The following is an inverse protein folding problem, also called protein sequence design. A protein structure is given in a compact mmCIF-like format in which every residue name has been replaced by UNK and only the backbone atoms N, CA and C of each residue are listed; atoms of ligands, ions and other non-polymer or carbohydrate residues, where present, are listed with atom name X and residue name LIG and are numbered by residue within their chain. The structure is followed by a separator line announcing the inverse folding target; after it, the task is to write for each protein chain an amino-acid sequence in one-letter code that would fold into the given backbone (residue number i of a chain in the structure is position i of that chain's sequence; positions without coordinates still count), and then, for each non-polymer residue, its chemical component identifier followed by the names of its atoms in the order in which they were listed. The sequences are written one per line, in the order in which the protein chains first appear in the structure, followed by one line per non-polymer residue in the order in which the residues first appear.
data_IF_952723224231
#
_entry.id   IF_952723224231
#
_cell.length_a   1.000
_cell.length_b   1.000
_cell.length_c   1.000
_cell.angle_alpha   90.00
_cell.angle_beta   90.00
_cell.angle_gamma   90.00
#
_symmetry.space_group_name_H-M   'P 1'
#
loop_
_entity.id
_entity.type
_entity.pdbx_description
1 polymer ?
#
# COMPACT_ATOMS: atom_id res chain seq x y z
N UNK A 1 37.19 -30.00 8.88
CA UNK A 1 37.63 -28.74 10.06
C UNK A 1 36.75 -28.79 10.44
N UNK A 2 36.35 -28.55 12.03
CA UNK A 2 35.31 -28.01 13.18
C UNK A 2 35.20 -26.40 12.68
N UNK A 3 35.01 -25.63 12.07
CA UNK A 3 34.48 -23.77 12.34
C UNK A 3 34.80 -23.61 14.06
N UNK A 4 35.83 -22.65 14.14
CA UNK A 4 35.68 -22.18 15.42
C UNK A 4 34.79 -21.23 15.72
N UNK A 5 34.13 -21.58 16.43
CA UNK A 5 32.82 -20.71 16.89
C UNK A 5 33.58 -19.07 17.62
N UNK A 6 33.28 -18.34 17.14
CA UNK A 6 33.60 -16.95 17.95
C UNK A 6 32.71 -16.39 18.95
N UNK A 7 32.87 -16.45 20.08
CA UNK A 7 32.25 -16.00 21.11
C UNK A 7 31.88 -14.09 21.05
N UNK A 8 30.81 -14.04 21.24
CA UNK A 8 30.39 -12.63 21.32
C UNK A 8 29.39 -12.19 22.29
N UNK A 9 29.71 -11.18 23.53
CA UNK A 9 28.89 -10.12 24.37
C UNK A 9 28.18 -9.11 23.93
N UNK A 10 26.95 -9.34 24.22
CA UNK A 10 26.26 -7.85 23.59
C UNK A 10 25.68 -7.56 24.84
N UNK A 11 25.96 -6.21 25.55
CA UNK A 11 24.72 -5.66 26.70
C UNK A 11 23.48 -5.65 25.99
N UNK A 12 22.06 -5.86 26.46
CA UNK A 12 20.87 -5.58 26.25
C UNK A 12 20.17 -5.12 27.22
N UNK A 13 19.46 -4.05 27.08
CA UNK A 13 18.11 -3.68 27.94
C UNK A 13 17.03 -4.35 28.08
N UNK A 14 16.42 -4.35 29.56
CA UNK A 14 15.19 -5.08 30.23
C UNK A 14 14.24 -5.68 29.19
N UNK A 15 14.07 -4.57 28.25
CA UNK A 15 12.92 -5.36 27.28
C UNK A 15 13.57 -5.82 26.35
N UNK A 16 14.39 -6.02 25.90
CA UNK A 16 15.34 -6.96 24.89
C UNK A 16 15.67 -8.13 25.21
N UNK A 17 16.26 -8.30 26.46
CA UNK A 17 16.50 -9.83 27.24
C UNK A 17 14.62 -10.37 27.66
N UNK A 18 13.74 -9.47 28.14
CA UNK A 18 12.28 -9.77 27.91
C UNK A 18 12.00 -10.29 26.38
N UNK A 19 12.32 -9.95 25.58
CA UNK A 19 11.89 -10.31 24.17
C UNK A 19 12.43 -11.39 23.93
N UNK A 20 13.58 -11.52 24.04
CA UNK A 20 14.64 -12.88 23.57
C UNK A 20 14.08 -14.17 24.31
N UNK A 21 13.37 -13.87 25.94
CA UNK A 21 13.04 -15.18 26.85
C UNK A 21 11.65 -15.79 25.91
N UNK A 22 10.73 -14.70 25.44
CA UNK A 22 9.67 -15.03 25.12
C UNK A 22 9.83 -15.58 24.12
N UNK A 23 10.51 -15.06 23.26
CA UNK A 23 10.88 -15.70 21.76
C UNK A 23 11.75 -17.41 21.80
N UNK A 24 12.52 -17.46 22.88
CA UNK A 24 12.99 -18.68 22.92
C UNK A 24 12.50 -19.88 23.79
N UNK A 25 11.19 -19.08 24.19
CA UNK A 25 10.52 -20.05 24.62
C UNK A 25 9.09 -20.50 23.95
N UNK A 26 8.52 -19.82 23.28
CA UNK A 26 7.82 -19.78 22.33
C UNK A 26 7.93 -20.71 21.13
N UNK A 27 9.39 -20.45 20.46
CA UNK A 27 10.37 -21.14 19.59
C UNK A 27 10.82 -22.60 20.07
N UNK A 28 10.81 -23.04 21.16
CA UNK A 28 11.63 -24.34 22.12
C UNK A 28 13.21 -23.88 21.07
N UNK A 29 13.48 -22.98 21.11
CA UNK A 29 15.38 -22.56 21.16
C UNK A 29 16.04 -21.71 22.30
N UNK A 30 17.42 -21.66 21.82
CA UNK A 30 18.58 -21.18 23.07
C UNK A 30 18.35 -19.49 22.29
N UNK A 31 18.53 -18.48 23.33
CA UNK A 31 18.80 -17.39 23.33
C UNK A 31 19.81 -17.09 21.76
N UNK A 32 21.25 -18.11 22.05
CA UNK A 32 21.99 -17.76 20.73
C UNK A 32 21.54 -18.10 19.60
N UNK A 33 20.84 -19.38 19.26
CA UNK A 33 20.21 -19.61 18.15
C UNK A 33 19.38 -18.57 17.80
N UNK A 34 18.26 -17.81 18.31
CA UNK A 34 17.24 -16.74 18.50
C UNK A 34 18.27 -15.37 17.62
N UNK A 35 19.41 -15.29 18.77
CA UNK A 35 20.73 -14.05 17.87
C UNK A 35 21.17 -14.46 16.61
N UNK A 36 21.16 -15.62 16.62
CA UNK A 36 22.06 -15.91 15.13
C UNK A 36 21.23 -15.89 13.95
N UNK A 37 19.58 -16.42 14.41
CA UNK A 37 18.92 -16.44 13.11
C UNK A 37 18.76 -14.42 12.90
N UNK A 38 18.55 -14.08 13.99
CA UNK A 38 18.25 -12.63 13.81
C UNK A 38 19.11 -11.41 13.11
N UNK A 39 20.44 -12.28 13.42
CA UNK A 39 21.27 -11.47 12.05
C UNK A 39 21.64 -11.91 11.01
N UNK A 40 21.45 -13.26 10.55
CA UNK A 40 21.11 -14.00 9.55
C UNK A 40 20.41 -12.83 8.81
N UNK A 41 18.49 -13.06 9.28
CA UNK A 41 17.94 -12.48 8.54
C UNK A 41 17.91 -10.72 8.37
N UNK A 42 18.67 -10.19 9.66
CA UNK A 42 19.04 -8.99 9.32
C UNK A 42 20.00 -8.67 8.30
N UNK A 43 21.06 -9.43 7.76
CA UNK A 43 21.81 -9.60 6.74
C UNK A 43 21.26 -9.72 5.69
N UNK A 44 20.41 -10.41 5.46
CA UNK A 44 19.53 -10.86 4.21
C UNK A 44 18.75 -9.45 3.95
N UNK A 45 17.94 -9.00 4.60
CA UNK A 45 17.61 -7.72 4.04
C UNK A 45 18.74 -6.42 3.77
N UNK A 46 19.61 -6.26 4.56
CA UNK A 46 20.59 -5.38 4.23
C UNK A 46 21.24 -5.64 2.65
N UNK A 47 21.49 -6.94 2.47
CA UNK A 47 21.77 -7.13 1.14
C UNK A 47 20.48 -6.98 -0.22
N UNK A 48 19.04 -6.91 0.15
CA UNK A 48 18.15 -6.63 -0.65
C UNK A 48 17.73 -5.21 -0.51
N UNK A 49 18.21 -4.35 0.74
CA UNK A 49 18.14 -2.94 0.71
C UNK A 49 17.73 -2.30 -0.80
N UNK A 50 18.99 -2.66 -1.83
CA UNK A 50 19.22 -2.06 -3.16
C UNK A 50 17.95 -2.45 -3.98
N UNK A 51 17.21 -3.71 -3.60
CA UNK A 51 16.51 -3.97 -4.14
C UNK A 51 14.87 -3.79 -3.80
N UNK A 52 14.94 -2.81 -2.32
CA UNK A 52 13.63 -2.16 -2.09
C UNK A 52 12.90 -3.17 -1.06
N UNK A 53 13.64 -4.10 -0.71
CA UNK A 53 13.09 -5.13 0.06
C UNK A 53 13.73 -4.80 1.57
N UNK A 54 12.80 -4.88 2.65
CA UNK A 54 12.89 -4.10 4.24
C UNK A 54 11.72 -5.10 5.20
N UNK A 55 12.15 -5.13 6.73
CA UNK A 55 11.09 -5.53 7.45
C UNK A 55 10.20 -4.67 7.42
N UNK A 56 9.83 -3.57 7.05
CA UNK A 56 8.69 -2.85 7.34
C UNK A 56 7.70 -3.08 5.92
N UNK A 57 8.29 -2.96 4.71
CA UNK A 57 6.78 -3.45 3.42
C UNK A 57 7.27 -4.78 3.35
N UNK A 58 7.71 -6.03 4.04
CA UNK A 58 7.70 -7.36 3.82
C UNK A 58 6.44 -7.79 4.61
N UNK A 59 6.49 -6.75 6.06
CA UNK A 59 5.28 -6.69 6.97
C UNK A 59 3.68 -6.24 6.31
N UNK A 60 4.20 -5.42 5.81
CA UNK A 60 2.68 -4.67 4.76
C UNK A 60 2.47 -5.44 3.67
N UNK A 61 3.34 -6.02 2.73
CA UNK A 61 2.66 -7.42 2.08
C UNK A 61 2.15 -8.16 2.70
N UNK A 62 2.90 -8.79 3.57
CA UNK A 62 2.45 -10.08 4.37
C UNK A 62 0.77 -9.82 5.10
N UNK A 63 0.53 -8.39 5.19
CA UNK A 63 -0.39 -7.85 6.20
C UNK A 63 -1.58 -8.02 4.98
N UNK A 64 -1.48 -7.60 3.59
CA UNK A 64 -1.86 -7.24 2.27
C UNK A 64 -2.32 -8.44 2.49
N UNK A 65 -1.54 -9.56 1.86
CA UNK A 65 -2.11 -11.23 1.41
C UNK A 65 -2.46 -11.89 2.60
N UNK A 66 -2.54 -11.88 4.29
CA UNK A 66 -2.98 -12.57 4.99
C UNK A 66 -4.70 -12.07 5.20
N UNK A 67 -4.83 -10.55 4.77
CA UNK A 67 -6.24 -10.63 4.40
C UNK A 67 -7.35 -11.01 3.45
N UNK A 68 -6.71 -11.69 2.55
CA UNK A 68 -6.99 -12.58 1.72
C UNK A 68 -7.30 -11.36 0.28
N UNK A 69 -7.67 -9.95 0.44
CA UNK A 69 -7.88 -8.45 -0.02
C UNK A 69 -7.12 -8.85 -1.63
N UNK A 70 -6.00 -9.45 -1.75
CA UNK A 70 -5.14 -8.93 -2.52
C UNK A 70 -4.60 -10.54 -2.45
N UNK A 71 -4.35 -10.73 -4.07
CA UNK A 71 -3.35 -11.83 -5.31
C UNK A 71 -2.19 -11.35 -5.44
N UNK A 72 -1.02 -12.20 -5.83
CA UNK A 72 0.40 -12.14 -6.33
C UNK A 72 -0.17 -12.34 -7.59
N UNK A 73 -0.31 -11.62 -8.64
CA UNK A 73 -0.22 -11.92 -10.20
C UNK A 73 1.19 -11.47 -10.85
N UNK A 74 1.49 -12.80 -11.99
CA UNK A 74 2.90 -12.46 -12.49
C UNK A 74 2.30 -11.06 -13.49
N UNK A 75 2.82 -10.10 -14.06
CA UNK A 75 3.15 -8.97 -14.76
C UNK A 75 2.91 -9.14 -16.10
N UNK A 76 2.90 -10.33 -16.91
CA UNK A 76 2.83 -10.71 -18.31
C UNK A 76 1.43 -11.31 -18.38
N UNK A 77 1.12 -11.51 -17.57
CA UNK A 77 -0.55 -12.31 -17.27
C UNK A 77 -1.38 -11.16 -16.97
N UNK A 78 -0.64 -10.33 -16.49
CA UNK A 78 -1.50 -9.13 -15.68
C UNK A 78 -1.25 -8.24 -16.76
N UNK A 79 -0.67 -7.73 -17.66
CA UNK A 79 -1.01 -7.70 -18.79
C UNK A 79 -1.89 -7.83 -20.23
N UNK A 80 -1.35 -9.01 -20.19
CA UNK A 80 -2.21 -9.98 -21.23
C UNK A 80 -4.06 -9.71 -20.95
N UNK A 81 -4.45 -10.06 -19.69
CA UNK A 81 -5.86 -10.06 -19.04
C UNK A 81 -6.44 -8.09 -19.27
N UNK A 82 -5.30 -7.76 -18.94
CA UNK A 82 -5.67 -5.92 -19.29
C UNK A 82 -5.75 -5.25 -20.72
N UNK A 83 -5.49 -5.89 -21.33
CA UNK A 83 -5.07 -5.99 -22.80
C UNK A 83 -6.43 -6.12 -23.17
N UNK A 84 -7.04 -7.62 -23.48
CA UNK A 84 -7.90 -8.18 -23.63
C UNK A 84 -9.20 -7.05 -23.39
N UNK A 85 -9.25 -7.24 -21.82
CA UNK A 85 -10.26 -6.15 -21.28
C UNK A 85 -10.77 -5.02 -21.67
N UNK A 86 -9.72 -4.03 -22.04
CA UNK A 86 -9.23 -2.75 -22.49
C UNK A 86 -9.93 -2.78 -24.24
N UNK A 87 -10.18 -4.15 -24.72
CA UNK A 87 -10.67 -4.37 -26.02
C UNK A 87 -12.34 -4.88 -25.70
N UNK A 88 -12.36 -6.11 -25.23
CA UNK A 88 -13.89 -6.42 -24.74
C UNK A 88 -14.48 -6.12 -24.15
N UNK A 89 -14.33 -5.55 -22.74
CA UNK A 89 -15.10 -5.39 -21.69
C UNK A 89 -16.29 -4.30 -22.16
N UNK A 90 -17.11 -4.90 -21.52
CA UNK A 90 -18.40 -4.35 -21.56
C UNK A 90 -18.65 -2.96 -20.48
N UNK A 91 -19.55 -1.81 -20.96
CA UNK A 91 -19.92 -1.00 -19.96
C UNK A 91 -20.14 -1.00 -18.50
N UNK A 92 -20.90 -2.36 -17.96
CA UNK A 92 -21.19 -3.18 -16.78
C UNK A 92 -20.03 -3.11 -15.76
N UNK A 93 -18.87 -3.62 -16.61
CA UNK A 93 -17.68 -4.39 -16.19
C UNK A 93 -17.05 -2.49 -15.72
N UNK A 94 -17.15 -1.70 -16.52
CA UNK A 94 -16.21 -0.68 -16.07
C UNK A 94 -17.03 0.42 -15.43
N UNK A 95 -18.39 0.17 -14.84
CA UNK A 95 -19.14 0.19 -14.00
C UNK A 95 -19.28 -0.50 -13.16
N UNK A 96 -18.50 -1.06 -12.59
CA UNK A 96 -18.37 -2.42 -11.36
C UNK A 96 -17.01 -1.34 -11.08
N UNK A 97 -16.27 -1.19 -11.92
CA UNK A 97 -14.91 -0.65 -11.06
C UNK A 97 -14.95 0.65 -10.00
N UNK A 98 -15.80 1.78 -11.42
CA UNK A 98 -15.64 3.02 -10.63
C UNK A 98 -16.59 2.80 -9.64
N UNK A 99 -17.39 1.78 -9.03
CA UNK A 99 -17.93 1.31 -7.97
C UNK A 99 -16.95 0.85 -7.04
N UNK A 100 -16.14 -0.01 -7.28
CA UNK A 100 -15.66 -0.60 -6.27
C UNK A 100 -14.05 1.09 -6.07
N UNK A 101 -13.99 1.67 -6.82
CA UNK A 101 -12.97 2.83 -6.38
C UNK A 101 -13.97 3.61 -5.53
N UNK A 102 -15.26 3.88 -5.53
CA UNK A 102 -16.24 4.50 -4.62
C UNK A 102 -16.54 3.68 -3.39
N UNK A 103 -16.54 2.75 -3.69
CA UNK A 103 -16.45 1.99 -1.93
C UNK A 103 -15.17 2.24 -1.46
N UNK A 104 -13.75 1.98 -2.28
CA UNK A 104 -12.46 2.52 -1.70
C UNK A 104 -12.40 3.98 -0.75
N UNK A 105 -13.04 4.72 -1.48
CA UNK A 105 -13.37 6.08 -1.21
C UNK A 105 -13.79 6.08 0.25
N UNK A 106 -15.21 5.54 0.41
CA UNK A 106 -15.87 5.46 1.67
C UNK A 106 -14.73 4.51 2.82
N UNK A 107 -14.24 3.73 2.19
CA UNK A 107 -13.28 2.78 3.53
C UNK A 107 -12.28 3.45 3.86
N UNK A 108 -11.69 3.96 3.21
CA UNK A 108 -10.04 5.52 3.16
C UNK A 108 -10.76 6.63 4.40
N UNK A 109 -12.01 6.76 4.51
CA UNK A 109 -13.08 7.91 5.53
C UNK A 109 -12.91 7.49 6.25
N UNK A 110 -13.56 6.27 6.59
CA UNK A 110 -13.93 5.21 7.72
C UNK A 110 -12.71 4.95 8.45
N UNK A 111 -11.47 5.09 7.80
CA UNK A 111 -9.88 4.91 8.28
C UNK A 111 -9.21 5.70 9.10
N UNK A 112 -9.91 6.96 8.63
CA UNK A 112 -9.34 8.59 8.75
C UNK A 112 -8.53 9.10 7.50
N UNK A 113 -8.51 8.61 6.54
CA UNK A 113 -7.92 9.38 5.29
C UNK A 113 -8.46 10.26 4.77
N UNK A 114 -8.25 11.59 4.80
CA UNK A 114 -9.21 12.61 4.15
C UNK A 114 -8.48 13.21 2.89
N UNK A 115 -7.04 13.56 2.95
CA UNK A 115 -6.42 13.82 1.93
C UNK A 115 -5.82 12.36 1.01
N UNK A 116 -5.78 13.12 -0.66
CA UNK A 116 -5.53 12.40 -1.89
C UNK A 116 -4.32 11.84 -1.44
N UNK A 117 -3.06 12.49 -0.93
CA UNK A 117 -2.03 11.99 -0.77
C UNK A 117 -1.68 10.59 0.31
N UNK A 118 -2.27 10.97 1.29
CA UNK A 118 -2.46 9.85 2.55
C UNK A 118 -3.33 8.63 1.89
N UNK A 119 -4.31 8.84 0.94
CA UNK A 119 -4.81 7.52 0.21
C UNK A 119 -3.62 7.04 -1.14
N UNK A 120 -3.32 8.14 -1.87
CA UNK A 120 -2.31 7.43 -3.01
C UNK A 120 -1.28 6.83 -2.15
N UNK A 121 -0.69 7.66 -1.16
CA UNK A 121 0.32 6.81 -0.28
C UNK A 121 0.28 5.43 0.09
N UNK A 122 -0.70 5.22 0.93
CA UNK A 122 -1.45 4.01 1.47
C UNK A 122 -1.70 2.71 0.25
N UNK A 123 -2.46 3.13 -0.70
CA UNK A 123 -2.41 2.68 -2.40
C UNK A 123 -1.05 2.26 -2.67
N UNK A 124 -0.13 2.90 -3.20
CA UNK A 124 1.24 2.37 -3.73
C UNK A 124 1.40 0.94 -2.27
N UNK A 125 1.12 0.71 -1.52
CA UNK A 125 1.74 -0.22 -0.87
C UNK A 125 1.15 -1.89 -2.27
N UNK A 126 -0.41 -1.55 -2.56
CA UNK A 126 -1.06 -2.50 -3.44
C UNK A 126 -0.40 -2.62 -4.90
N UNK A 127 0.49 -2.17 -4.93
CA UNK A 127 1.98 -2.50 -5.91
C UNK A 127 1.02 -2.18 -7.32
N UNK A 128 0.10 -1.22 -7.67
CA UNK A 128 -0.67 -0.80 -9.02
C UNK A 128 0.56 0.39 -9.49
N UNK A 129 0.56 1.24 -8.76
CA UNK A 129 1.18 2.72 -9.34
C UNK A 129 2.80 2.84 -8.19
N UNK A 130 3.70 3.96 -8.60
CA UNK A 130 4.20 4.44 -7.81
C UNK A 130 3.81 6.03 -7.79
N UNK A 131 3.58 6.97 -6.92
CA UNK A 131 3.15 7.93 -6.77
C UNK A 131 4.26 9.05 -6.17
N UNK A 132 4.47 10.35 -7.20
CA UNK A 132 4.82 11.44 -6.65
C UNK A 132 3.81 12.65 -6.78
N UNK A 133 3.66 13.02 -5.97
CA UNK A 133 2.73 14.17 -5.43
C UNK A 133 4.19 15.58 -5.08
N UNK A 134 3.40 16.87 -5.88
CA UNK A 134 3.73 17.78 -6.15
C UNK A 134 2.83 18.72 -5.99
N UNK A 135 2.64 19.55 -4.95
CA UNK A 135 1.61 20.70 -5.13
C UNK A 135 0.21 20.36 -5.97
N UNK A 136 -0.37 19.57 -5.33
CA UNK A 136 -2.01 19.27 -5.67
C UNK A 136 -2.01 18.37 -7.08
N UNK A 137 -0.88 17.78 -7.61
CA UNK A 137 -0.20 17.00 -8.82
C UNK A 137 0.27 16.39 -8.24
N UNK A 138 -0.47 14.83 -8.59
CA UNK A 138 -0.06 13.65 -8.77
C UNK A 138 0.16 12.67 -9.54
N UNK A 139 1.28 12.50 -10.04
CA UNK A 139 1.87 11.31 -11.19
C UNK A 139 2.25 10.03 -10.90
N UNK A 140 1.19 9.21 -11.15
CA UNK A 140 1.38 7.85 -10.73
C UNK A 140 1.53 7.18 -11.73
N UNK A 141 3.23 6.34 -11.32
CA UNK A 141 3.88 5.63 -12.51
C UNK A 141 3.37 4.41 -12.49
N UNK A 142 2.64 4.32 -14.20
CA UNK A 142 2.41 2.60 -13.71
C UNK A 142 3.31 1.59 -14.28
N UNK A 143 3.03 0.14 -13.74
CA UNK A 143 3.90 -0.79 -13.92
C UNK A 143 3.35 -1.73 -15.49
N UNK A 144 2.16 -1.28 -15.75
CA UNK A 144 2.11 -1.26 -17.31
C UNK A 144 0.84 -0.25 -18.43
N UNK A 145 1.13 -0.03 -19.10
CA UNK A 145 0.05 0.88 -20.07
C UNK A 145 -1.28 0.47 -20.35
N UNK A 146 -1.64 -0.85 -19.97
CA UNK A 146 -2.64 -1.58 -20.05
C UNK A 146 -3.47 -1.33 -18.63
N UNK A 147 -3.45 -0.98 -17.92
CA UNK A 147 -3.79 -0.50 -16.68
C UNK A 147 -4.33 0.82 -16.46
N UNK A 148 -3.44 1.78 -17.18
CA UNK A 148 -4.39 3.01 -17.65
C UNK A 148 -6.13 3.53 -17.56
N UNK A 149 -6.74 2.21 -17.86
CA UNK A 149 -8.39 2.35 -17.90
C UNK A 149 -8.91 2.22 -17.02
N UNK A 150 -8.44 0.65 -16.42
CA UNK A 150 -8.69 0.04 -15.15
C UNK A 150 -8.49 1.62 -14.18
N UNK A 151 -8.13 2.03 -14.17
CA UNK A 151 -7.06 2.57 -12.99
C UNK A 151 -7.65 4.36 -12.65
N UNK A 152 -8.12 4.53 -14.23
CA UNK A 152 -8.46 5.73 -14.31
C UNK A 152 -10.10 5.62 -13.97
N UNK A 153 -10.80 4.84 -14.24
CA UNK A 153 -11.96 4.52 -14.44
C UNK A 153 -12.26 4.44 -12.18
N UNK A 154 -10.99 3.71 -11.89
CA UNK A 154 -11.25 3.31 -10.46
C UNK A 154 -11.14 4.95 -9.63
N UNK A 155 -10.44 5.59 -10.45
CA UNK A 155 -10.05 6.82 -9.61
C UNK A 155 -11.23 7.61 -9.92
N UNK A 156 -12.19 7.41 -10.99
CA UNK A 156 -13.48 8.21 -11.09
C UNK A 156 -14.38 8.25 -9.44
N UNK A 157 -14.47 6.78 -9.44
CA UNK A 157 -14.97 6.69 -8.14
C UNK A 157 -14.47 6.84 -6.76
N UNK A 158 -13.35 6.87 -6.91
CA UNK A 158 -12.62 7.31 -5.59
C UNK A 158 -12.65 8.75 -5.37
N UNK A 159 -12.13 9.35 -6.27
CA UNK A 159 -12.26 10.84 -6.35
C UNK A 159 -13.88 11.53 -5.59
N UNK A 160 -14.91 10.88 -6.56
CA UNK A 160 -16.49 11.22 -6.02
C UNK A 160 -16.65 10.47 -4.45
N UNK A 161 -15.85 9.48 -3.77
CA UNK A 161 -16.41 9.55 -2.73
C UNK A 161 -15.72 10.19 -1.62
N UNK A 162 -14.21 10.51 -1.99
CA UNK A 162 -13.57 11.83 -1.09
C UNK A 162 -13.95 13.20 -1.28
N UNK A 163 -15.10 13.69 -2.74
CA UNK A 163 -15.75 14.93 -2.63
C UNK A 163 -14.36 15.51 -2.90
N UNK A 164 -13.15 15.05 -3.62
CA UNK A 164 -12.14 16.37 -4.31
C UNK A 164 -12.44 15.68 -5.60
N UNK A 165 -12.52 17.38 -6.22
CA UNK A 165 -12.95 17.82 -7.09
C UNK A 165 -11.07 17.90 -8.14
N UNK A 166 -10.81 16.91 -9.33
CA UNK A 166 -9.50 16.52 -9.84
C UNK A 166 -10.05 16.37 -11.13
N UNK A 167 -8.92 16.53 -12.39
CA UNK A 167 -8.48 16.40 -13.18
C UNK A 167 -7.72 15.29 -13.67
N UNK A 168 -8.09 13.91 -14.53
CA UNK A 168 -6.68 13.34 -15.12
C UNK A 168 -6.78 13.03 -16.35
N UNK A 169 -5.60 13.36 -16.75
CA UNK A 169 -4.15 13.37 -17.41
C UNK A 169 -3.79 12.13 -17.96
N UNK A 170 -4.25 11.23 -19.15
CA UNK A 170 -3.33 10.03 -19.54
C UNK A 170 -2.06 10.18 -20.00
N UNK A 171 -0.78 9.30 -19.67
CA UNK A 171 0.07 9.81 -20.56
C UNK A 171 0.71 8.49 -20.99
N UNK A 172 1.69 8.10 -21.34
CA UNK A 172 1.98 6.86 -21.78
C UNK A 172 2.44 5.78 -21.09
N UNK A 173 2.73 6.15 -19.78
CA UNK A 173 2.83 4.83 -18.74
C UNK A 173 2.65 5.55 -17.31
N UNK A 174 1.73 6.45 -17.19
CA UNK A 174 1.23 7.18 -16.07
C UNK A 174 -0.15 7.87 -16.12
N UNK A 175 -0.69 8.00 -14.99
CA UNK A 175 -1.81 8.92 -14.90
C UNK A 175 -1.71 9.96 -13.78
N UNK A 176 -1.57 11.56 -14.46
CA UNK A 176 -1.48 12.70 -13.72
C UNK A 176 -3.30 13.09 -12.93
N UNK A 177 -2.91 13.04 -11.50
CA UNK A 177 -4.32 13.71 -11.27
C UNK A 177 -3.66 15.31 -10.65
N UNK A 178 -4.85 15.90 -11.13
CA UNK A 178 -4.70 17.27 -11.03
C UNK A 178 -5.42 17.95 -9.78
N UNK A 179 -5.31 18.10 -8.94
CA UNK A 179 -6.57 18.73 -8.20
C UNK A 179 -6.63 20.16 -8.07
N UNK A 180 -7.75 20.58 -8.76
CA UNK A 180 -8.43 21.96 -8.94
C UNK A 180 -8.25 22.36 -6.85
N UNK A 181 -7.56 23.77 -7.47
CA UNK A 181 -6.91 24.46 -5.70
C UNK A 181 -8.66 25.19 -5.32
N UNK A 182 -9.75 25.22 -5.83
CA UNK A 182 -10.81 25.69 -5.52
C UNK A 182 -11.90 24.11 -4.85
N UNK A 183 -11.09 23.14 -4.47
CA UNK A 183 -11.76 21.88 -4.00
C UNK A 183 -11.74 21.74 -1.86
N UNK A 184 -11.87 23.11 -1.56
CA UNK A 184 -11.89 22.64 0.21
C UNK A 184 -12.34 21.52 0.65
N UNK A 185 -12.18 20.74 1.31
CA UNK A 185 -12.88 19.79 1.59
C UNK A 185 -13.95 20.94 2.81
N UNK A 186 -15.47 20.75 2.45
CA UNK A 186 -16.64 21.17 2.80
C UNK A 186 -16.35 20.81 4.53
N UNK A 187 -15.59 21.09 5.34
CA UNK A 187 -16.27 20.63 6.70
C UNK A 187 -17.40 21.49 7.19
N UNK A 188 -18.51 21.25 6.75
CA UNK A 188 -19.50 21.48 7.54
C UNK A 188 -21.15 20.41 6.75
N UNK A 189 -21.60 19.31 7.61
CA UNK A 189 -22.24 19.62 8.39
C UNK A 189 -22.33 18.12 9.38
N UNK A 190 -22.20 18.20 10.92
CA UNK A 190 -22.22 17.45 12.06
C UNK A 190 -21.93 18.03 13.18
N UNK A 191 -22.83 19.69 13.01
CA UNK A 191 -23.27 19.91 14.58
C UNK A 191 -24.62 21.10 13.98
N UNK A 192 -25.84 20.29 14.29
CA UNK A 192 -26.74 20.94 14.60
C UNK A 192 -28.15 19.92 14.72
N UNK A 193 -28.06 19.01 15.42
CA UNK A 193 -29.22 18.69 15.82
C UNK A 193 -29.57 18.15 17.49
N UNK A 194 -28.93 18.40 18.36
CA UNK A 194 -29.31 18.42 19.73
C UNK A 194 -29.21 19.43 20.56
N UNK A 195 -30.24 20.42 20.04
CA UNK A 195 -30.74 21.33 20.95
C UNK A 195 -32.10 22.46 20.99
N UNK A 196 -33.34 21.47 21.09
CA UNK A 196 -34.47 21.68 20.67
C UNK A 196 -35.23 20.76 20.53
N UNK A 197 -36.03 20.11 21.78
CA UNK A 197 -37.43 19.95 22.46
C UNK A 197 -37.38 19.14 23.73
#
# INVERSE_FOLDING_TARGET
MAEKLKRISVAVDSDTDRILRILAKKENKTISEIIRNAISVYSEFDKDKEKGVSPGKTKIYAELLAGREHVIVDIELWVAMLDELNETASEKFWEIVEKIGYEHGIQYRMKGLYSLQDVLTHMENENWFRVKADEGIYTLILSARSEQRILRTFFKGLLRALNIDAEMVEGLRKLIIVVNSDGHVKEEELVTSSSTS
#
